data_IF_711342136736
#
_entry.id   IF_711342136736
#
_cell.length_a   1.000
_cell.length_b   1.000
_cell.length_c   1.000
_cell.angle_alpha   90.00
_cell.angle_beta   90.00
_cell.angle_gamma   90.00
#
_symmetry.space_group_name_H-M   'P 1'
#
loop_
_entity.id
_entity.type
_entity.pdbx_description
1 polymer ?
#
# COMPACT_ATOMS: atom_id res chain seq x y z
N UNK A 1 -30.08 6.36 25.41
CA UNK A 1 -29.16 6.64 24.18
C UNK A 1 -30.70 6.46 23.20
N UNK A 2 -31.19 7.43 22.67
CA UNK A 2 -32.28 8.04 21.46
C UNK A 2 -31.51 7.19 19.94
N UNK A 3 -31.84 6.39 19.15
CA UNK A 3 -31.88 6.47 18.43
C UNK A 3 -31.70 7.63 17.12
N UNK A 4 -30.89 7.63 16.31
CA UNK A 4 -31.08 8.74 15.69
C UNK A 4 -32.28 8.30 14.32
N UNK A 5 -33.02 9.53 14.50
CA UNK A 5 -34.21 9.71 13.48
C UNK A 5 -34.50 9.80 12.37
N UNK A 6 -33.13 9.40 11.33
CA UNK A 6 -32.61 9.40 10.52
C UNK A 6 -33.03 9.09 9.06
N UNK A 7 -33.73 9.26 8.04
CA UNK A 7 -33.65 8.50 6.68
C UNK A 7 -32.00 7.58 6.21
N UNK A 8 -31.59 6.77 6.97
CA UNK A 8 -30.54 5.76 6.30
C UNK A 8 -30.80 5.41 4.70
N UNK A 9 -31.27 5.52 4.02
CA UNK A 9 -31.78 5.06 2.36
C UNK A 9 -30.08 6.46 1.89
N UNK A 10 -30.47 7.58 2.70
CA UNK A 10 -29.74 8.05 2.02
C UNK A 10 -28.05 7.90 2.10
N UNK A 11 -27.42 6.99 3.08
CA UNK A 11 -26.54 6.17 2.88
C UNK A 11 -26.96 5.13 2.20
N UNK A 12 -27.77 4.55 1.74
CA UNK A 12 -27.42 3.57 1.04
C UNK A 12 -26.70 3.88 -0.85
N UNK A 13 -25.76 3.21 -1.43
CA UNK A 13 -25.50 3.56 -2.26
C UNK A 13 -24.75 2.14 -3.22
N UNK A 14 -25.19 2.28 -4.44
CA UNK A 14 -24.80 1.25 -5.73
C UNK A 14 -23.58 1.32 -6.03
N UNK A 15 -22.91 0.15 -6.60
CA UNK A 15 -21.56 0.14 -7.05
C UNK A 15 -20.90 0.63 -5.86
N UNK A 16 -21.00 1.04 -4.38
CA UNK A 16 -20.00 1.29 -3.63
C UNK A 16 -19.61 0.52 -2.91
N UNK A 17 -19.91 -0.73 -2.92
CA UNK A 17 -19.33 -1.48 -1.47
C UNK A 17 -19.45 -2.54 -2.49
N UNK A 18 -18.43 -3.72 -1.70
CA UNK A 18 -18.15 -5.21 -2.40
C UNK A 18 -18.15 -5.90 -1.21
N UNK A 19 -18.77 -6.96 -0.60
CA UNK A 19 -18.22 -8.00 0.23
C UNK A 19 -17.09 -9.03 -0.74
N UNK A 20 -16.45 -9.57 0.74
CA UNK A 20 -15.36 -10.24 0.51
C UNK A 20 -15.39 -11.45 -0.21
N UNK A 21 -14.64 -12.11 -1.06
CA UNK A 21 -15.03 -13.34 -1.69
C UNK A 21 -13.75 -13.71 -1.18
N UNK A 22 -14.23 -15.40 -0.74
CA UNK A 22 -13.15 -16.39 -0.36
C UNK A 22 -13.12 -17.28 -1.40
N UNK A 23 -14.12 -17.89 -2.12
CA UNK A 23 -14.28 -18.51 -3.52
C UNK A 23 -14.32 -17.98 -4.69
N UNK A 24 -13.95 -18.83 -5.92
CA UNK A 24 -14.30 -17.76 -7.17
C UNK A 24 -15.81 -18.55 -7.48
N UNK A 25 -16.53 -19.33 -6.70
CA UNK A 25 -17.83 -19.23 -6.54
C UNK A 25 -19.03 -18.54 -6.46
N UNK A 26 -17.97 -17.73 -5.33
CA UNK A 26 -18.83 -16.79 -4.45
C UNK A 26 -18.88 -16.06 -5.56
N UNK A 27 -20.99 -14.96 -5.30
CA UNK A 27 -20.76 -14.21 -6.28
C UNK A 27 -20.54 -12.78 -5.61
N UNK A 28 -19.89 -11.89 -7.18
CA UNK A 28 -19.92 -10.34 -6.78
C UNK A 28 -21.10 -10.05 -6.36
N UNK A 29 -21.19 -9.20 -5.07
CA UNK A 29 -21.79 -8.99 -4.28
C UNK A 29 -21.75 -7.49 -3.69
N UNK A 30 -22.62 -6.90 -2.79
CA UNK A 30 -22.16 -5.64 -2.16
C UNK A 30 -23.26 -5.81 -0.85
N UNK A 31 -22.36 -5.10 0.01
CA UNK A 31 -23.08 -4.91 1.32
C UNK A 31 -24.11 -4.64 1.63
N UNK A 32 -24.98 -5.42 2.76
CA UNK A 32 -26.40 -5.14 2.79
C UNK A 32 -26.37 -3.44 3.45
N UNK A 33 -27.46 -2.91 3.15
CA UNK A 33 -27.72 -1.34 4.53
C UNK A 33 -27.09 -0.14 4.09
N UNK A 34 -26.83 0.49 4.87
CA UNK A 34 -26.11 1.67 4.78
C UNK A 34 -24.98 1.66 5.03
N UNK A 35 -24.42 2.11 3.93
CA UNK A 35 -22.64 2.69 3.52
C UNK A 35 -21.87 3.22 4.81
N UNK A 36 -21.34 2.06 5.58
CA UNK A 36 -21.04 2.52 7.38
C UNK A 36 -19.24 1.74 7.40
N UNK A 37 -18.83 2.34 7.99
CA UNK A 37 -17.74 1.78 8.79
C UNK A 37 -17.56 0.20 9.67
N UNK A 38 -16.95 -0.25 9.28
CA UNK A 38 -17.47 -1.64 10.60
C UNK A 38 -17.46 -1.11 12.04
N UNK A 39 -18.54 -1.18 12.42
CA UNK A 39 -18.46 -1.36 14.07
C UNK A 39 -18.92 0.00 14.57
N UNK A 40 -19.14 0.72 13.67
CA UNK A 40 -19.90 2.28 13.22
C UNK A 40 -21.29 2.23 13.51
N UNK A 41 -22.37 2.71 14.41
CA UNK A 41 -23.60 2.63 14.87
C UNK A 41 -24.05 4.58 15.02
N UNK A 42 -23.03 4.99 14.83
CA UNK A 42 -23.49 6.32 15.49
C UNK A 42 -22.95 7.78 14.16
N UNK A 43 -23.80 8.47 13.82
CA UNK A 43 -23.23 9.41 12.87
C UNK A 43 -22.77 10.72 14.10
N UNK A 44 -21.76 11.67 13.04
CA UNK A 44 -21.17 12.64 14.05
C UNK A 44 -22.38 13.97 13.52
N UNK A 45 -22.38 14.76 14.44
CA UNK A 45 -23.60 15.99 14.46
C UNK A 45 -23.48 16.73 13.10
N UNK A 46 -22.38 16.72 12.58
CA UNK A 46 -22.44 17.68 11.13
C UNK A 46 -22.79 16.36 9.62
N UNK A 47 -22.84 15.36 9.99
CA UNK A 47 -23.36 14.47 9.22
C UNK A 47 -25.31 14.61 9.35
N UNK A 48 -25.44 14.34 10.50
CA UNK A 48 -26.57 14.37 10.77
C UNK A 48 -27.19 15.42 10.89
N UNK A 49 -27.08 16.86 10.96
CA UNK A 49 -27.47 18.14 10.09
C UNK A 49 -27.78 18.00 8.65
N UNK A 50 -27.01 17.15 8.13
CA UNK A 50 -27.13 16.90 6.37
C UNK A 50 -28.04 16.19 6.23
N UNK A 51 -28.57 14.81 7.15
CA UNK A 51 -29.23 13.68 7.08
C UNK A 51 -30.78 14.04 7.60
N UNK A 52 -30.91 14.98 8.39
CA UNK A 52 -32.01 15.12 8.85
C UNK A 52 -32.58 16.64 8.01
N UNK A 53 -31.43 17.43 6.66
CA UNK A 53 -32.04 18.09 5.82
C UNK A 53 -32.58 17.51 4.47
N UNK A 54 -32.50 16.03 4.57
CA UNK A 54 -32.20 14.53 3.06
C UNK A 54 -31.22 14.72 2.67
N UNK A 55 -29.96 14.70 3.01
CA UNK A 55 -28.74 15.31 2.02
C UNK A 55 -27.77 14.45 2.42
N UNK A 56 -27.19 13.45 1.24
CA UNK A 56 -26.30 12.99 1.87
C UNK A 56 -24.73 13.20 2.63
N UNK A 57 -24.50 13.58 3.47
CA UNK A 57 -23.09 14.12 3.69
C UNK A 57 -21.80 14.03 3.23
N UNK A 58 -20.93 14.92 3.07
CA UNK A 58 -20.32 14.85 1.62
C UNK A 58 -19.35 14.17 2.08
N UNK A 59 -18.78 13.69 2.77
CA UNK A 59 -17.64 12.84 3.36
C UNK A 59 -18.12 11.69 3.65
N UNK A 60 -19.48 11.17 3.11
CA UNK A 60 -19.85 10.25 4.01
C UNK A 60 -19.15 8.69 2.91
N UNK A 61 -19.13 7.68 3.43
CA UNK A 61 -18.32 6.75 2.57
C UNK A 61 -19.35 5.98 1.79
N UNK A 62 -20.89 6.51 1.40
CA UNK A 62 -21.79 5.88 0.52
C UNK A 62 -21.77 6.89 -0.51
N UNK A 63 -20.70 8.41 -0.42
CA UNK A 63 -20.33 8.88 -1.94
C UNK A 63 -18.84 8.68 -2.33
N UNK A 64 -18.61 7.36 -2.78
CA UNK A 64 -17.54 6.25 -3.13
C UNK A 64 -16.24 6.79 -2.40
N UNK A 65 -16.69 6.70 -1.02
CA UNK A 65 -15.25 7.32 -0.22
C UNK A 65 -14.79 5.73 0.79
N UNK A 66 -16.01 4.48 0.18
CA UNK A 66 -16.03 3.22 0.78
C UNK A 66 -14.77 2.91 0.15
N UNK A 67 -14.03 2.06 1.55
CA UNK A 67 -12.56 1.34 1.13
C UNK A 67 -12.72 -0.31 1.71
N UNK A 68 -14.13 0.19 2.59
CA UNK A 68 -13.87 -1.24 3.41
C UNK A 68 -13.04 -1.60 4.27
N UNK A 69 -13.00 -3.26 4.71
CA UNK A 69 -11.74 -3.62 5.88
C UNK A 69 -10.70 -3.82 4.88
N UNK A 70 -9.18 -3.19 5.50
CA UNK A 70 -8.32 -3.93 4.96
C UNK A 70 -8.23 -5.37 5.16
N UNK A 71 -8.00 -6.08 4.21
CA UNK A 71 -7.71 -7.68 4.11
C UNK A 71 -6.50 -8.15 4.69
N UNK A 72 -6.24 -8.85 5.61
CA UNK A 72 -4.98 -9.74 6.30
C UNK A 72 -3.76 -9.77 5.16
N UNK A 73 -4.25 -10.21 3.84
CA UNK A 73 -3.45 -10.72 2.78
C UNK A 73 -2.80 -9.00 2.02
N UNK A 74 -3.13 -7.94 2.77
CA UNK A 74 -3.09 -6.98 1.97
C UNK A 74 -2.33 -6.02 3.33
N UNK A 75 -2.90 -5.97 4.65
CA UNK A 75 -2.42 -5.42 5.72
C UNK A 75 -0.37 -5.63 5.89
N UNK A 76 -0.14 -4.37 6.54
CA UNK A 76 1.30 -5.27 6.94
C UNK A 76 2.84 -5.31 5.58
N UNK A 77 2.26 -4.83 4.09
CA UNK A 77 2.83 -4.88 3.17
C UNK A 77 3.67 -4.10 3.22
N UNK A 78 5.43 -4.29 3.09
CA UNK A 78 6.52 -2.96 2.94
C UNK A 78 5.97 -2.76 1.84
N UNK A 79 6.85 -1.33 1.32
CA UNK A 79 6.65 -0.67 0.30
C UNK A 79 7.50 -1.35 -0.81
N UNK A 80 8.52 -1.90 -0.85
CA UNK A 80 8.48 -2.63 -2.08
C UNK A 80 7.40 -4.10 -2.34
N UNK A 81 6.73 -4.41 -1.08
CA UNK A 81 6.01 -5.73 -1.83
C UNK A 81 4.64 -4.84 -1.90
N UNK A 82 4.05 -3.72 -1.67
CA UNK A 82 3.07 -3.23 -2.23
C UNK A 82 3.58 -2.56 -3.97
N UNK A 83 4.89 -2.24 -4.10
CA UNK A 83 5.62 -2.13 -5.14
C UNK A 83 5.24 -3.37 -6.13
N UNK A 84 5.78 -4.37 -5.75
CA UNK A 84 5.22 -5.87 -6.65
C UNK A 84 4.50 -6.03 -7.33
N UNK A 85 2.90 -5.85 -6.45
CA UNK A 85 1.90 -6.55 -6.29
C UNK A 85 1.10 -5.15 -7.30
N UNK A 86 1.62 -3.88 -7.54
CA UNK A 86 1.31 -2.81 -8.25
C UNK A 86 0.82 -2.71 -9.61
N UNK A 87 -0.33 -2.54 -10.42
CA UNK A 87 -0.37 -2.72 -11.42
C UNK A 87 -0.39 -1.74 -12.52
N UNK A 88 -0.32 -0.50 -11.44
CA UNK A 88 -0.52 0.90 -12.64
C UNK A 88 1.07 1.82 -11.92
N UNK A 89 1.66 1.93 -12.53
CA UNK A 89 3.28 2.75 -12.08
C UNK A 89 3.30 4.00 -12.60
N UNK A 90 3.49 5.17 -11.97
CA UNK A 90 4.08 6.08 -12.57
C UNK A 90 5.22 7.58 -11.92
N UNK A 91 6.21 6.24 -11.61
CA UNK A 91 7.18 7.12 -10.57
C UNK A 91 8.10 5.74 -10.81
N UNK A 92 9.39 6.55 -10.75
CA UNK A 92 10.68 5.99 -10.36
C UNK A 92 11.36 6.30 -8.66
N UNK A 93 11.45 5.66 -8.24
CA UNK A 93 12.12 5.68 -6.85
C UNK A 93 13.22 6.19 -6.80
N UNK A 94 14.36 6.37 -5.90
CA UNK A 94 15.20 6.61 -5.09
C UNK A 94 15.12 6.39 -3.70
N UNK A 95 15.55 5.11 -2.78
CA UNK A 95 15.32 4.59 -1.53
C UNK A 95 16.98 5.58 -1.14
N UNK A 96 17.40 6.30 0.09
CA UNK A 96 19.01 6.39 0.95
C UNK A 96 17.92 5.58 1.91
N UNK A 97 18.65 4.52 2.68
CA UNK A 97 19.06 4.41 4.54
C UNK A 97 20.24 4.51 4.76
N UNK A 98 19.93 5.76 5.53
CA UNK A 98 21.29 5.40 6.63
C UNK A 98 21.13 5.48 7.79
N UNK A 99 22.36 4.16 8.52
CA UNK A 99 22.76 4.00 9.53
C UNK A 99 23.67 4.82 10.67
N UNK A 100 23.12 5.08 11.37
CA UNK A 100 23.80 5.64 12.57
C UNK A 100 23.33 5.49 13.97
N UNK A 101 24.66 5.87 15.12
CA UNK A 101 24.21 5.67 16.67
C UNK A 101 22.89 4.55 17.07
N UNK A 102 23.43 3.16 16.22
CA UNK A 102 21.91 2.49 16.74
C UNK A 102 20.52 2.44 16.04
N UNK A 103 19.93 3.81 15.20
CA UNK A 103 18.85 4.32 14.24
C UNK A 103 19.38 3.79 13.06
N UNK A 104 18.37 3.81 12.41
CA UNK A 104 18.28 3.62 10.66
C UNK A 104 17.20 4.67 10.15
N UNK A 105 17.49 5.53 9.41
CA UNK A 105 16.69 6.00 8.74
C UNK A 105 16.82 6.29 7.47
N UNK A 106 15.21 6.27 6.51
CA UNK A 106 14.91 6.09 4.89
C UNK A 106 14.38 7.30 4.65
N UNK A 107 14.84 7.72 3.60
CA UNK A 107 14.41 8.45 3.08
C UNK A 107 14.34 8.04 1.89
N UNK A 108 12.98 8.47 1.12
CA UNK A 108 12.18 8.27 -0.16
C UNK A 108 12.18 9.57 -1.29
N UNK A 109 12.81 9.57 -2.34
CA UNK A 109 12.44 10.32 -3.55
C UNK A 109 11.73 9.84 -4.88
N UNK A 110 10.59 10.81 -4.98
CA UNK A 110 10.12 9.69 -6.13
C UNK A 110 9.73 10.91 -7.30
N UNK A 111 10.39 10.36 -8.20
CA UNK A 111 10.28 10.96 -9.68
C UNK A 111 9.28 10.76 -10.65
N UNK A 112 7.78 11.39 -11.01
CA UNK A 112 7.20 11.45 -11.96
C UNK A 112 7.65 10.72 -13.40
N UNK A 113 7.38 9.59 -13.61
CA UNK A 113 7.61 9.08 -15.24
C UNK A 113 6.36 9.90 -16.10
N UNK A 114 7.05 10.26 -17.08
CA UNK A 114 5.89 11.05 -18.34
C UNK A 114 5.22 9.58 -18.85
N UNK A 115 6.31 8.19 -18.79
CA UNK A 115 4.97 7.22 -19.31
C UNK A 115 4.12 6.68 -18.25
N UNK A 116 2.99 6.31 -17.92
CA UNK A 116 2.66 5.28 -16.89
C UNK A 116 2.59 3.80 -17.31
N UNK A 117 3.04 2.60 -16.82
CA UNK A 117 3.38 1.77 -17.06
C UNK A 117 2.10 1.00 -16.64
N UNK A 118 1.51 0.23 -17.34
CA UNK A 118 0.43 -0.65 -17.04
C UNK A 118 0.92 -2.06 -16.94
N UNK A 119 0.70 -2.69 -16.02
CA UNK A 119 1.28 -4.33 -16.14
C UNK A 119 0.28 -5.79 -15.89
N UNK A 120 0.44 -6.16 -16.98
CA UNK A 120 -0.60 -7.56 -17.38
C UNK A 120 -0.15 -8.98 -16.05
N UNK A 121 0.75 -8.54 -16.42
CA UNK A 121 1.80 -9.59 -15.16
C UNK A 121 2.39 -8.91 -14.34
N UNK A 122 2.46 -9.92 -13.10
CA UNK A 122 2.91 -9.32 -11.59
C UNK A 122 2.83 -10.68 -11.31
N UNK A 123 4.13 -10.90 -9.76
CA UNK A 123 4.77 -9.96 -9.70
C UNK A 123 5.95 -9.47 -10.26
N UNK A 124 6.31 -8.26 -10.14
CA UNK A 124 7.57 -7.76 -11.02
C UNK A 124 8.70 -8.39 -11.10
N UNK A 125 9.60 -9.08 -12.08
CA UNK A 125 11.13 -9.24 -11.80
C UNK A 125 11.44 -8.43 -10.99
N UNK A 126 12.61 -9.13 -10.59
CA UNK A 126 13.49 -8.15 -9.86
C UNK A 126 14.79 -7.06 -10.41
N UNK A 127 14.27 -7.67 -11.87
CA UNK A 127 15.15 -6.71 -12.72
C UNK A 127 14.05 -5.61 -13.26
N UNK A 128 12.83 -5.34 -13.03
CA UNK A 128 12.02 -4.58 -13.72
C UNK A 128 11.87 -3.87 -12.08
N UNK A 129 11.89 -4.39 -11.29
CA UNK A 129 12.10 -3.44 -9.50
C UNK A 129 13.36 -2.59 -9.69
N UNK A 130 14.32 -3.56 -9.92
CA UNK A 130 15.55 -2.54 -10.11
C UNK A 130 16.01 -1.58 -10.86
N UNK A 131 15.04 -1.41 -12.38
CA UNK A 131 15.27 -0.13 -13.13
C UNK A 131 14.35 0.89 -12.61
N UNK A 132 13.26 1.04 -11.43
CA UNK A 132 12.46 1.93 -11.05
C UNK A 132 13.09 2.27 -9.69
N UNK A 133 14.05 1.63 -8.95
CA UNK A 133 14.35 1.63 -7.49
C UNK A 133 15.53 1.38 -7.54
N UNK A 134 16.12 2.40 -6.65
CA UNK A 134 17.52 2.29 -6.67
C UNK A 134 17.87 2.38 -5.00
N UNK A 135 18.21 1.20 -4.14
CA UNK A 135 18.48 0.87 -2.72
C UNK A 135 19.72 1.41 -2.75
N UNK A 136 20.00 2.48 -1.66
CA UNK A 136 21.31 2.74 -1.50
C UNK A 136 21.21 3.12 0.16
N UNK A 137 22.36 1.84 0.87
CA UNK A 137 22.50 2.01 2.26
C UNK A 137 23.98 2.71 2.78
N UNK A 138 23.54 3.63 3.51
CA UNK A 138 24.66 4.65 4.17
C UNK A 138 25.04 3.27 5.68
N UNK A 139 26.20 3.57 5.95
CA UNK A 139 26.73 3.12 7.27
C UNK A 139 28.29 2.76 7.71
N UNK A 140 28.57 2.63 8.86
CA UNK A 140 30.40 2.03 9.18
C UNK A 140 30.48 0.95 8.74
N UNK A 141 29.33 0.17 8.73
CA UNK A 141 30.06 -1.02 8.34
C UNK A 141 28.80 -1.40 7.24
N UNK A 142 28.78 -3.07 6.47
CA UNK A 142 28.06 -3.27 5.35
C UNK A 142 26.94 -3.48 6.25
N UNK A 143 25.72 -3.53 5.58
CA UNK A 143 24.26 -4.01 6.20
C UNK A 143 24.10 -5.10 6.14
N UNK A 144 23.52 -5.42 7.87
CA UNK A 144 23.14 -6.86 7.69
C UNK A 144 21.51 -7.63 7.56
N UNK A 145 20.86 -8.75 7.57
CA UNK A 145 19.98 -9.32 7.16
C UNK A 145 19.25 -8.71 8.28
N UNK A 146 19.93 -8.31 9.35
CA UNK A 146 18.60 -8.03 10.27
C UNK A 146 18.36 -6.29 10.33
N UNK A 147 19.58 -5.65 9.57
CA UNK A 147 19.32 -4.33 9.18
C UNK A 147 18.08 -3.94 7.66
N UNK A 148 18.00 -5.14 7.08
CA UNK A 148 17.17 -5.27 5.89
C UNK A 148 15.92 -5.35 6.21
N UNK A 149 15.49 -6.76 7.29
CA UNK A 149 14.02 -6.82 7.94
C UNK A 149 13.61 -5.35 8.33
N UNK A 150 14.24 -4.41 8.45
CA UNK A 150 13.80 -2.80 9.21
C UNK A 150 13.47 -2.13 7.90
N UNK A 151 14.05 -2.05 6.55
CA UNK A 151 13.96 -1.56 6.06
C UNK A 151 12.26 -1.18 5.35
N UNK A 152 11.73 -0.93 4.63
CA UNK A 152 11.02 -0.86 3.71
C UNK A 152 11.28 -1.40 2.27
N UNK A 153 12.22 -1.39 2.13
CA UNK A 153 12.45 -2.73 0.97
C UNK A 153 12.59 -4.15 0.73
N UNK A 154 12.17 -4.54 2.47
CA UNK A 154 12.05 -6.25 2.76
C UNK A 154 10.93 -6.91 1.48
N UNK A 155 10.82 -8.12 1.31
CA UNK A 155 10.20 -8.66 1.12
C UNK A 155 9.63 -9.73 1.55
N UNK A 156 9.09 -10.21 1.46
CA UNK A 156 8.93 -11.77 1.84
C UNK A 156 7.49 -12.27 0.86
N UNK A 157 8.14 -13.30 0.00
CA UNK A 157 7.58 -14.23 -1.47
C UNK A 157 6.16 -14.49 -1.16
N UNK A 158 5.94 -14.95 0.01
CA UNK A 158 4.66 -15.57 0.27
C UNK A 158 3.35 -14.42 0.62
N UNK A 159 4.09 -13.35 1.15
CA UNK A 159 2.79 -12.46 1.37
C UNK A 159 2.54 -12.00 0.12
N UNK A 160 3.63 -11.50 -1.09
CA UNK A 160 3.35 -10.54 -2.68
C UNK A 160 2.55 -11.98 -3.14
N UNK A 161 2.37 -13.10 -3.06
CA UNK A 161 1.69 -14.39 -3.76
C UNK A 161 0.11 -14.44 -3.02
N UNK A 162 0.05 -14.27 -1.70
CA UNK A 162 -1.22 -13.80 -1.06
C UNK A 162 -2.56 -12.90 -1.57
N UNK A 163 -1.23 -11.59 -1.53
CA UNK A 163 -1.78 -10.38 -2.01
C UNK A 163 -2.65 -10.31 -3.52
N UNK A 164 -1.69 -11.26 -4.63
CA UNK A 164 -2.02 -11.26 -5.63
C UNK A 164 -3.24 -12.19 -5.87
N UNK A 165 -2.83 -13.29 -5.25
CA UNK A 165 -3.92 -14.36 -5.43
C UNK A 165 -5.59 -13.78 -4.71
N UNK A 166 -5.42 -12.83 -3.41
CA UNK A 166 -6.79 -12.39 -3.13
C UNK A 166 -6.81 -10.78 -4.10
N UNK A 167 -5.76 -10.31 -4.41
CA UNK A 167 -6.96 -9.54 -5.53
C UNK A 167 -7.30 -9.48 -7.23
N UNK A 168 -6.44 -10.96 -7.18
CA UNK A 168 -7.26 -11.38 -8.74
C UNK A 168 -8.40 -11.92 -8.11
N UNK A 169 -8.85 -13.03 -7.18
CA UNK A 169 -10.65 -12.53 -6.30
C UNK A 169 -11.54 -11.49 -6.62
N UNK A 170 -10.94 -10.58 -5.49
CA UNK A 170 -11.41 -9.52 -5.37
C UNK A 170 -11.59 -8.43 -5.51
N UNK A 171 -10.69 -7.70 -6.52
CA UNK A 171 -10.46 -7.15 -7.29
C UNK A 171 -10.78 -6.85 -8.90
N UNK A 172 -11.69 -5.58 -9.13
CA UNK A 172 -12.09 -5.59 -10.59
C UNK A 172 -11.03 -5.12 -11.60
N UNK A 173 -9.79 -4.74 -11.19
CA UNK A 173 -8.72 -4.89 -12.35
C UNK A 173 -7.75 -5.48 -12.35
N UNK A 174 -7.54 -6.57 -11.33
CA UNK A 174 -6.63 -7.25 -11.14
C UNK A 174 -7.44 -9.04 -12.22
N UNK A 175 -8.62 -8.72 -12.27
CA UNK A 175 -9.28 -10.30 -12.61
C UNK A 175 -8.56 -11.11 -13.96
N UNK A 176 -8.39 -9.85 -14.79
CA UNK A 176 -7.04 -10.21 -15.77
C UNK A 176 -5.90 -10.26 -16.00
N UNK A 177 -5.72 -9.88 -14.58
CA UNK A 177 -3.80 -10.28 -14.34
C UNK A 177 -3.63 -11.61 -14.27
N UNK A 178 -2.13 -11.46 -15.17
CA UNK A 178 -1.57 -13.16 -15.49
C UNK A 178 -0.53 -12.94 -14.04
N UNK A 179 -0.62 -14.06 -12.92
CA UNK A 179 0.00 -14.64 -11.89
C UNK A 179 1.92 -14.92 -12.53
N UNK A 180 2.55 -14.53 -12.68
CA UNK A 180 3.86 -14.61 -12.88
C UNK A 180 4.60 -15.87 -11.84
N UNK A 181 4.43 -17.59 -11.80
CA UNK A 181 5.06 -18.01 -11.22
C UNK A 181 6.69 -17.96 -11.10
N UNK A 182 7.35 -17.37 -12.94
CA UNK A 182 8.65 -17.48 -12.83
C UNK A 182 9.03 -16.42 -12.00
N UNK A 183 8.44 -15.35 -11.27
CA UNK A 183 8.66 -14.23 -10.82
C UNK A 183 8.53 -14.59 -9.82
N UNK A 184 7.52 -15.14 -9.39
CA UNK A 184 7.40 -15.20 -7.71
C UNK A 184 8.39 -16.29 -6.85
N UNK A 185 8.80 -17.73 -8.42
CA UNK A 185 9.92 -18.33 -7.81
C UNK A 185 11.00 -17.30 -7.50
N UNK A 186 11.75 -16.32 -8.31
CA UNK A 186 12.98 -15.47 -8.36
C UNK A 186 13.14 -14.76 -7.51
N UNK A 187 11.81 -14.39 -6.74
CA UNK A 187 12.02 -13.43 -5.46
C UNK A 187 12.78 -14.00 -4.25
N UNK A 188 13.54 -13.55 -3.46
CA UNK A 188 13.70 -13.87 -1.71
C UNK A 188 12.40 -14.46 -1.27
N UNK A 189 12.68 -15.93 -0.53
CA UNK A 189 11.85 -16.11 0.51
C UNK A 189 11.63 -15.05 1.52
N UNK A 190 12.47 -14.54 1.81
CA UNK A 190 12.64 -13.12 2.21
C UNK A 190 13.66 -12.67 2.68
N UNK A 191 13.89 -11.26 2.10
CA UNK A 191 14.98 -10.50 1.83
C UNK A 191 14.37 -8.88 1.00
N UNK A 192 16.01 -8.66 0.27
CA UNK A 192 15.90 -7.52 -0.90
C UNK A 192 15.70 -8.02 -2.49
N UNK A 193 14.79 -7.68 -3.18
CA UNK A 193 14.40 -7.97 -4.19
C UNK A 193 14.97 -6.90 -5.20
N UNK A 194 16.00 -6.61 -5.01
CA UNK A 194 16.87 -5.01 -5.49
C UNK A 194 18.39 -5.06 -5.59
N UNK A 195 18.72 -4.50 -6.37
CA UNK A 195 20.39 -4.03 -6.20
C UNK A 195 20.36 -3.05 -4.92
N UNK A 196 21.50 -3.45 -4.06
CA UNK A 196 22.09 -2.74 -2.87
C UNK A 196 22.90 -2.39 -3.21
N UNK A 197 23.17 -0.63 -3.03
CA UNK A 197 24.59 -0.15 -3.05
C UNK A 197 24.55 0.31 -1.87
N UNK A 198 25.96 0.01 -0.93
CA UNK A 198 26.35 0.44 0.18
C UNK A 198 27.26 1.16 -0.22
N UNK A 199 27.13 2.74 0.28
CA UNK A 199 28.38 3.79 0.95
C UNK A 199 28.91 3.37 2.24
N UNK A 200 30.06 3.38 3.00
CA UNK A 200 30.31 4.04 4.19
C UNK A 200 30.64 5.07 4.39
N UNK A 201 30.43 5.26 5.18
CA UNK A 201 30.37 6.79 6.13
C UNK A 201 31.53 7.13 6.16
N UNK A 202 31.83 8.48 6.06
CA UNK A 202 33.40 8.85 6.55
C UNK A 202 33.22 9.51 8.11
N UNK A 203 34.22 9.18 8.69
CA UNK A 203 33.76 10.21 9.96
C UNK A 203 33.81 11.73 9.96
N UNK A 204 33.14 12.32 10.04
CA UNK A 204 32.68 13.47 10.08
C UNK A 204 31.61 13.97 9.15
N UNK A 205 31.04 12.44 8.39
CA UNK A 205 29.54 12.99 7.65
C UNK A 205 28.19 12.52 8.51
N UNK A 206 27.85 13.52 8.88
CA UNK A 206 26.53 13.35 9.44
C UNK A 206 25.37 12.47 7.88
N UNK A 207 24.46 11.76 8.83
CA UNK A 207 23.43 11.55 7.92
C UNK A 207 22.26 12.31 8.25
N UNK A 208 22.42 13.72 8.89
CA UNK A 208 21.60 14.42 8.39
C UNK A 208 21.70 15.33 6.97
N UNK A 209 20.43 15.16 6.07
CA UNK A 209 20.45 16.11 4.92
C UNK A 209 20.77 18.16 5.48
N UNK A 210 21.43 18.07 4.95
CA UNK A 210 21.82 20.18 4.64
C UNK A 210 20.39 20.84 4.80
N UNK A 211 19.24 19.91 3.82
CA UNK A 211 18.05 20.99 3.71
C UNK A 211 17.49 20.67 4.95
N UNK A 212 17.34 19.46 5.92
CA UNK A 212 16.91 19.15 6.92
C UNK A 212 17.37 19.45 8.08
N UNK A 213 17.91 20.15 7.98
CA UNK A 213 18.58 20.98 9.27
C UNK A 213 17.75 22.72 9.48
N UNK A 214 17.35 22.89 9.94
CA UNK A 214 16.77 24.50 10.39
C UNK A 214 17.98 24.92 10.34
N UNK A 215 17.89 26.62 10.07
CA UNK A 215 18.85 27.53 10.50
C UNK A 215 18.04 28.10 10.96
N UNK A 216 19.07 28.33 12.21
CA UNK A 216 18.10 29.01 13.14
C UNK A 216 18.25 30.36 13.40
#
# INVERSE_FOLDING_TARGET
MTALDVDWSLLQAKDVTRKERLSSDDPVSELDGPVLAKGCDQVCTECEAKLVTGATPTHSLANNLWIGELPWQLKGHTWAEKMMIAKVRHNRCVVRVASGRGKLVANAIMFATPIRKVYNVLPLSCDELSEVLAFVFLGSAKPTGEDFVRTPMFVRRQRVKDALDWLKLNHRDYHTLETSDANLIDLPEEGIPCGVEWKKTEEGESNLVPEAMSVD
#
